data_IF_278496997737
#
_entry.id   IF_278496997737
#
_cell.length_a   1.000
_cell.length_b   1.000
_cell.length_c   1.000
_cell.angle_alpha   90.00
_cell.angle_beta   90.00
_cell.angle_gamma   90.00
#
_symmetry.space_group_name_H-M   'P 1'
#
loop_
_entity.id
_entity.type
_entity.pdbx_description
1 polymer ?
#
# COMPACT_ATOMS: atom_id res chain seq x y z
N UNK A 1 9.83 17.37 13.94
CA UNK A 1 9.97 16.12 13.15
C UNK A 1 8.84 16.88 11.67
N UNK A 2 9.90 15.92 10.46
CA UNK A 2 8.74 16.40 9.05
C UNK A 2 7.88 15.63 9.56
N UNK A 3 6.33 15.17 9.32
CA UNK A 3 5.14 14.77 8.97
C UNK A 3 5.55 13.51 7.57
N UNK A 4 5.26 12.34 7.66
CA UNK A 4 5.12 11.56 6.25
C UNK A 4 3.44 11.85 5.57
N UNK A 5 3.53 12.29 4.54
CA UNK A 5 1.84 11.65 3.99
C UNK A 5 2.25 10.69 2.89
N UNK A 6 0.83 9.87 2.90
CA UNK A 6 1.69 8.50 2.38
C UNK A 6 -0.29 8.98 1.55
N UNK A 7 -0.20 8.46 0.46
CA UNK A 7 -0.65 8.20 -0.93
C UNK A 7 -1.51 6.98 -0.80
N UNK A 8 -2.59 6.42 -0.80
CA UNK A 8 -3.30 4.89 -0.61
C UNK A 8 -4.04 4.80 -1.21
N UNK A 9 -4.80 3.78 -1.77
CA UNK A 9 -6.27 2.97 -2.03
C UNK A 9 -6.29 1.70 -1.42
N UNK A 10 -7.66 1.88 -1.01
CA UNK A 10 -8.35 0.28 -0.44
C UNK A 10 -8.90 -0.44 -1.80
N UNK A 11 -8.39 -1.90 -1.77
CA UNK A 11 -9.10 -2.50 -2.80
C UNK A 11 -9.76 -3.81 -2.40
N UNK A 12 -10.81 -4.01 -2.42
CA UNK A 12 -11.55 -5.47 -2.62
C UNK A 12 -11.13 -6.61 -3.45
N UNK A 13 -10.53 -7.32 -3.22
CA UNK A 13 -9.54 -8.30 -4.12
C UNK A 13 -10.45 -9.67 -4.43
N UNK A 14 -10.29 -10.14 -4.89
CA UNK A 14 -11.42 -11.43 -5.39
C UNK A 14 -12.84 -11.39 -5.48
N UNK A 15 -13.39 -10.05 -5.98
CA UNK A 15 -14.42 -9.78 -5.91
C UNK A 15 -14.64 -8.83 -7.34
N UNK A 16 -16.19 -8.36 -7.48
CA UNK A 16 -16.30 -7.32 -8.33
C UNK A 16 -17.53 -6.26 -7.91
N UNK A 17 -17.84 -6.71 -6.22
CA UNK A 17 -19.09 -5.74 -5.55
C UNK A 17 -18.48 -5.07 -4.31
N UNK A 18 -18.01 -3.88 -4.31
CA UNK A 18 -17.69 -3.27 -3.08
C UNK A 18 -17.74 -3.68 -1.41
N UNK A 19 -16.88 -3.78 -0.91
CA UNK A 19 -17.01 -4.78 0.75
C UNK A 19 -17.41 -5.71 0.62
N UNK A 20 -16.79 -6.66 -0.69
CA UNK A 20 -16.85 -8.24 -0.23
C UNK A 20 -15.40 -8.37 -0.21
N UNK A 21 -15.45 -9.90 -0.80
CA UNK A 21 -13.36 -10.37 -0.95
C UNK A 21 -12.81 -10.29 0.24
N UNK A 22 -11.43 -10.05 -0.08
CA UNK A 22 -10.35 -9.60 1.12
C UNK A 22 -9.95 -8.07 0.66
N UNK A 23 -10.25 -6.94 1.68
CA UNK A 23 -10.08 -5.52 1.82
C UNK A 23 -8.00 -5.60 1.67
N UNK A 24 -7.91 -5.19 0.41
CA UNK A 24 -6.37 -4.87 0.26
C UNK A 24 -5.58 -3.18 0.53
N UNK A 25 -4.86 -2.89 1.69
CA UNK A 25 -4.35 -1.74 0.97
C UNK A 25 -3.09 -1.40 0.19
N UNK A 26 -2.96 -0.22 -0.01
CA UNK A 26 -2.05 -0.18 -1.10
C UNK A 26 -1.83 1.47 -1.17
N UNK A 27 0.12 1.18 -0.64
CA UNK A 27 0.51 2.55 -0.53
C UNK A 27 1.72 2.95 -1.66
N UNK A 28 1.45 3.88 -2.34
CA UNK A 28 2.21 4.83 -3.11
C UNK A 28 3.24 5.72 -2.19
N UNK A 29 4.51 4.72 -2.50
CA UNK A 29 5.54 5.62 -1.99
C UNK A 29 6.95 6.41 -2.86
N UNK A 30 7.01 7.56 -2.72
CA UNK A 30 7.92 8.31 -3.50
C UNK A 30 9.64 7.92 -3.30
N UNK A 31 9.63 7.10 -2.21
CA UNK A 31 11.08 6.86 -1.94
C UNK A 31 10.92 5.54 -0.87
N UNK A 32 12.27 4.94 -0.93
CA UNK A 32 12.19 3.82 -0.52
C UNK A 32 11.91 3.88 1.30
N UNK A 33 11.01 3.05 2.18
CA UNK A 33 11.23 3.31 3.69
C UNK A 33 11.54 2.22 4.48
N UNK A 34 12.19 2.32 5.46
CA UNK A 34 12.89 1.40 6.08
C UNK A 34 11.59 0.18 6.10
N UNK A 35 12.24 -1.19 6.42
CA UNK A 35 11.17 -2.05 6.73
C UNK A 35 10.03 -2.04 7.93
N UNK A 36 11.13 -1.83 9.31
CA UNK A 36 10.46 -1.69 9.93
C UNK A 36 9.18 -0.18 10.25
N UNK A 37 9.64 0.59 9.37
CA UNK A 37 8.22 1.35 8.97
C UNK A 37 7.08 1.19 8.30
N UNK A 38 7.70 0.34 7.28
CA UNK A 38 6.37 -0.37 6.77
C UNK A 38 5.15 -1.49 7.47
N UNK A 39 6.32 -2.16 8.18
CA UNK A 39 5.42 -2.93 9.34
C UNK A 39 4.45 -2.18 10.24
N UNK A 40 4.82 -0.98 10.62
CA UNK A 40 3.85 -0.22 11.37
C UNK A 40 2.87 0.16 11.03
N UNK A 41 3.53 0.84 9.57
CA UNK A 41 1.75 1.09 8.33
C UNK A 41 1.10 0.35 8.24
N UNK A 42 1.27 -1.25 8.10
CA UNK A 42 0.52 -2.07 7.83
C UNK A 42 -0.39 -2.25 9.12
N UNK A 43 0.01 -1.92 10.08
CA UNK A 43 -0.24 -2.57 11.22
C UNK A 43 -1.50 -1.56 11.31
N UNK A 44 -1.12 0.04 11.74
CA UNK A 44 -2.17 0.84 11.20
C UNK A 44 -3.42 1.00 10.70
N UNK A 45 -2.84 0.29 9.22
CA UNK A 45 -4.69 -0.33 8.67
C UNK A 45 -5.11 -1.11 8.96
N UNK A 46 -4.55 -1.82 9.54
CA UNK A 46 -5.64 -3.43 9.86
C UNK A 46 -6.17 -4.10 9.20
N UNK A 47 -5.64 -4.05 7.49
CA UNK A 47 -5.89 -5.10 6.74
C UNK A 47 -4.90 -6.57 7.30
N UNK A 48 -5.06 -7.60 6.28
CA UNK A 48 -4.71 -8.68 6.23
C UNK A 48 -3.19 -8.50 6.08
N UNK A 49 -3.17 -7.69 5.07
CA UNK A 49 -2.06 -7.05 3.97
C UNK A 49 -1.81 -5.54 3.93
N UNK A 50 -0.86 -5.29 4.08
CA UNK A 50 -0.62 -3.70 3.05
C UNK A 50 0.68 -4.31 1.80
N UNK A 51 0.51 -3.80 0.52
CA UNK A 51 1.65 -3.77 -0.41
C UNK A 51 1.99 -2.11 -0.57
N UNK A 52 3.32 -2.42 -0.93
CA UNK A 52 4.33 -0.36 -1.03
C UNK A 52 4.64 -1.09 -2.66
N UNK A 53 3.82 0.28 -3.54
CA UNK A 53 4.19 0.29 -4.78
C UNK A 53 5.80 1.48 -4.86
N UNK A 54 6.96 0.99 -5.37
CA UNK A 54 8.37 2.16 -5.63
C UNK A 54 7.99 2.64 -7.05
N UNK A 55 8.47 3.71 -7.33
CA UNK A 55 8.99 4.07 -8.55
C UNK A 55 9.80 3.21 -9.15
N UNK A 56 10.32 2.49 -10.32
CA UNK A 56 10.96 1.97 -10.95
C UNK A 56 11.49 2.81 -12.17
N UNK A 57 13.22 2.84 -12.39
CA UNK A 57 13.67 3.62 -12.85
C UNK A 57 13.34 3.10 -14.77
N UNK A 58 12.56 2.11 -14.56
CA UNK A 58 11.72 1.65 -15.95
C UNK A 58 10.60 1.38 -15.72
N UNK A 59 9.69 2.10 -16.02
CA UNK A 59 8.20 1.18 -16.52
C UNK A 59 8.45 0.23 -17.09
N UNK A 60 8.19 -0.72 -17.09
CA UNK A 60 8.37 -2.38 -17.68
C UNK A 60 6.23 -1.90 -18.40
N UNK A 61 7.26 -1.92 -19.62
CA UNK A 61 5.44 -1.76 -20.10
C UNK A 61 4.66 -3.25 -20.26
N UNK A 62 3.78 -3.64 -19.71
CA UNK A 62 3.87 -4.81 -20.09
C UNK A 62 2.16 -5.51 -21.34
#
# INVERSE_FOLDING_TARGET
>A
MPSLTLSFALADVFTNEPFTGNSLSIVLLNQELPTSLLAKITQEFRQFETIFIYPTAHATQF
#
